data_IF_613341534964
#
_entry.id   IF_613341534964
#
_cell.length_a   1.000
_cell.length_b   1.000
_cell.length_c   1.000
_cell.angle_alpha   90.00
_cell.angle_beta   90.00
_cell.angle_gamma   90.00
#
_symmetry.space_group_name_H-M   'P 1'
#
loop_
_entity.id
_entity.type
_entity.pdbx_description
1 polymer ?
#
# COMPACT_ATOMS: atom_id res chain seq x y z
N UNK A 1 -12.80 -25.75 -8.38
CA UNK A 1 -13.63 -24.20 -8.20
C UNK A 1 -13.50 -23.65 -9.83
N UNK A 2 -14.28 -23.03 -10.11
CA UNK A 2 -14.00 -21.69 -11.52
C UNK A 2 -13.46 -20.57 -10.87
N UNK A 3 -11.97 -20.09 -10.95
CA UNK A 3 -11.14 -18.89 -11.33
C UNK A 3 -11.42 -18.40 -12.19
N UNK A 4 -12.17 -17.21 -12.23
CA UNK A 4 -11.87 -16.17 -13.18
C UNK A 4 -10.81 -14.80 -12.63
N UNK A 5 -10.32 -14.22 -13.91
CA UNK A 5 -9.57 -12.82 -13.85
C UNK A 5 -10.12 -11.78 -14.72
N UNK A 6 -10.44 -10.62 -13.80
CA UNK A 6 -10.27 -9.73 -14.39
C UNK A 6 -9.55 -8.55 -14.12
N UNK A 7 -9.03 -7.85 -15.52
CA UNK A 7 -8.60 -6.89 -16.00
C UNK A 7 -9.20 -5.98 -16.35
N UNK A 8 -9.36 -4.65 -15.34
CA UNK A 8 -9.74 -3.52 -15.50
C UNK A 8 -8.77 -2.49 -16.28
N UNK A 9 -8.60 -1.99 -17.59
CA UNK A 9 -7.70 -1.26 -18.60
C UNK A 9 -8.83 -0.39 -18.88
N UNK A 10 -8.76 0.93 -18.48
CA UNK A 10 -9.16 2.14 -18.52
C UNK A 10 -8.19 2.95 -19.56
N UNK A 11 -8.52 3.64 -20.46
CA UNK A 11 -7.93 4.50 -21.20
C UNK A 11 -7.88 6.29 -20.63
N UNK A 12 -8.74 6.51 -19.63
CA UNK A 12 -8.85 8.21 -19.18
C UNK A 12 -7.96 8.46 -17.32
N UNK A 13 -6.88 7.98 -17.80
CA UNK A 13 -5.83 8.32 -16.60
C UNK A 13 -5.26 9.84 -16.62
N UNK A 14 -5.70 10.32 -15.46
CA UNK A 14 -5.22 11.49 -15.59
C UNK A 14 -3.77 11.79 -14.95
N UNK A 15 -3.38 11.33 -14.27
CA UNK A 15 -1.79 11.04 -13.90
C UNK A 15 -0.70 10.80 -14.73
N UNK A 16 -1.16 9.51 -15.71
CA UNK A 16 0.15 9.36 -16.74
C UNK A 16 -1.18 8.56 -17.65
N UNK A 17 -1.48 9.68 -18.80
CA UNK A 17 -2.38 9.48 -19.81
C UNK A 17 -2.19 8.20 -20.32
N UNK A 18 -2.67 6.73 -20.88
CA UNK A 18 -3.05 5.88 -21.47
C UNK A 18 -2.33 4.80 -20.95
N UNK A 19 -1.90 4.67 -19.42
CA UNK A 19 -0.74 4.01 -18.72
C UNK A 19 -0.91 2.14 -19.14
N UNK A 20 -2.53 1.49 -18.88
CA UNK A 20 -2.55 0.74 -19.30
C UNK A 20 -2.26 0.13 -20.70
N UNK A 21 -1.76 0.76 -22.19
CA UNK A 21 -1.45 0.58 -23.03
C UNK A 21 0.13 1.33 -23.42
N UNK A 22 0.53 1.54 -22.19
CA UNK A 22 2.01 2.04 -22.06
C UNK A 22 3.41 1.10 -22.51
N UNK A 23 4.31 0.68 -23.29
CA UNK A 23 5.36 -0.20 -23.93
C UNK A 23 6.25 -0.03 -22.17
N UNK A 24 6.08 -1.26 -21.71
CA UNK A 24 7.36 -1.27 -20.56
C UNK A 24 7.88 -2.58 -21.25
N UNK A 25 9.01 -1.76 -21.55
CA UNK A 25 10.44 -2.93 -22.46
C UNK A 25 9.62 -4.00 -23.27
N UNK A 26 9.44 -3.60 -24.43
CA UNK A 26 8.66 -4.38 -25.68
C UNK A 26 7.27 -4.74 -25.40
N UNK A 27 6.50 -4.79 -23.96
CA UNK A 27 5.04 -5.11 -23.94
C UNK A 27 4.26 -4.48 -23.41
N UNK A 28 3.06 -4.23 -23.83
CA UNK A 28 1.83 -2.98 -23.72
C UNK A 28 1.80 -3.35 -21.45
N UNK A 29 1.64 -2.49 -20.61
CA UNK A 29 1.05 -3.17 -19.52
C UNK A 29 -0.10 -4.37 -18.65
N UNK A 30 -1.10 -3.56 -19.90
CA UNK A 30 -2.10 -4.87 -19.76
C UNK A 30 -1.80 -6.57 -20.10
N UNK A 31 -1.12 -6.06 -21.54
CA UNK A 31 -0.48 -7.57 -22.16
C UNK A 31 0.54 -8.09 -21.10
N UNK A 32 1.49 -7.86 -20.23
CA UNK A 32 2.29 -8.03 -19.38
C UNK A 32 1.52 -9.11 -18.61
N UNK A 33 -0.15 -8.17 -17.73
CA UNK A 33 -0.84 -8.99 -16.76
C UNK A 33 -1.26 -9.83 -17.00
N UNK A 34 -1.85 -9.95 -18.40
CA UNK A 34 -2.41 -10.86 -19.43
C UNK A 34 -1.24 -12.15 -19.44
N UNK A 35 -0.60 -12.16 -19.94
CA UNK A 35 0.56 -13.02 -20.07
C UNK A 35 0.43 -13.76 -18.79
N UNK A 36 1.41 -13.10 -17.69
CA UNK A 36 1.05 -13.75 -16.63
C UNK A 36 -0.10 -14.56 -16.34
N UNK A 37 -1.04 -14.35 -16.72
CA UNK A 37 -2.66 -15.04 -16.00
C UNK A 37 -2.85 -16.32 -16.55
N UNK A 38 -2.22 -16.08 -18.03
CA UNK A 38 -2.27 -16.86 -19.59
C UNK A 38 -1.44 -18.15 -18.79
N UNK A 39 -0.33 -17.79 -18.53
CA UNK A 39 1.26 -18.52 -17.99
C UNK A 39 0.97 -19.83 -16.69
N UNK A 40 -0.31 -18.89 -16.09
CA UNK A 40 -0.19 -19.40 -14.79
C UNK A 40 -1.40 -21.01 -14.88
N UNK A 41 -1.93 -20.72 -16.01
CA UNK A 41 -3.21 -21.71 -16.08
C UNK A 41 -3.97 -22.23 -14.83
N UNK A 42 -4.18 -20.71 -13.76
CA UNK A 42 -4.71 -21.04 -13.13
C UNK A 42 -6.55 -20.27 -13.05
N UNK A 43 -6.38 -19.46 -14.09
CA UNK A 43 -8.28 -19.07 -14.49
C UNK A 43 -8.76 -19.97 -15.39
N UNK A 44 -10.06 -19.73 -15.36
CA UNK A 44 -10.81 -20.39 -16.24
C UNK A 44 -11.49 -19.40 -17.44
N UNK A 45 -11.38 -17.74 -17.09
CA UNK A 45 -11.72 -16.81 -17.55
C UNK A 45 -11.15 -16.05 -17.53
N UNK A 46 -10.09 -15.37 -18.30
CA UNK A 46 -9.32 -14.47 -18.50
C UNK A 46 -9.96 -12.74 -19.11
N UNK A 47 -10.44 -12.09 -18.29
CA UNK A 47 -11.29 -11.00 -19.05
C UNK A 47 -10.53 -9.23 -18.89
N UNK A 48 -10.53 -9.02 -20.19
CA UNK A 48 -10.08 -7.47 -19.95
C UNK A 48 -11.49 -6.64 -19.68
N UNK A 49 -11.40 -5.63 -18.61
CA UNK A 49 -12.61 -4.59 -18.80
C UNK A 49 -12.60 -3.63 -19.10
N UNK A 50 -12.47 -2.74 -20.17
CA UNK A 50 -12.73 -1.68 -20.76
C UNK A 50 -13.78 -0.97 -21.46
N UNK A 51 -13.83 0.47 -21.58
CA UNK A 51 -14.63 0.93 -22.45
C UNK A 51 -14.06 1.83 -23.79
N UNK A 52 -12.27 1.57 -23.93
CA UNK A 52 -11.33 1.75 -24.98
C UNK A 52 -11.64 0.56 -25.94
N UNK A 53 -11.75 1.12 -27.32
CA UNK A 53 -11.90 0.71 -28.80
C UNK A 53 -10.59 -0.04 -28.75
N UNK A 54 -9.61 1.23 -28.73
CA UNK A 54 -8.15 0.80 -28.43
C UNK A 54 -7.32 0.15 -27.92
N UNK A 55 -7.74 0.02 -26.58
CA UNK A 55 -7.47 -1.07 -25.66
C UNK A 55 -8.16 -3.17 -26.08
N UNK A 56 -9.45 -2.56 -26.57
CA UNK A 56 -9.95 -4.27 -27.22
C UNK A 56 -8.98 -4.46 -28.59
N UNK A 57 -9.11 -3.64 -29.15
CA UNK A 57 -8.28 -3.47 -30.72
C UNK A 57 -6.71 -4.03 -30.67
N UNK A 58 -5.75 -3.63 -29.38
CA UNK A 58 -4.59 -4.01 -28.71
C UNK A 58 -4.69 -5.64 -28.63
N UNK A 59 -6.01 -6.03 -27.20
CA UNK A 59 -5.93 -7.36 -26.74
C UNK A 59 -6.57 -8.49 -28.03
N UNK A 60 -7.29 -7.54 -29.01
CA UNK A 60 -7.58 -8.64 -30.12
C UNK A 60 -6.58 -9.37 -31.01
N UNK A 61 -5.69 -8.26 -30.80
CA UNK A 61 -5.04 -8.11 -31.83
C UNK A 61 -3.53 -9.35 -31.20
N UNK A 62 -3.62 -9.42 -29.97
CA UNK A 62 -2.19 -10.14 -29.38
C UNK A 62 -2.39 -11.11 -28.85
N UNK A 63 -3.76 -11.29 -28.49
CA UNK A 63 -4.59 -12.52 -28.49
C UNK A 63 -5.64 -13.39 -29.33
N UNK A 64 -5.46 -13.68 -30.72
CA UNK A 64 -6.43 -14.10 -31.27
C UNK A 64 -6.88 -15.57 -30.96
N UNK A 65 -6.23 -15.80 -30.26
CA UNK A 65 -6.65 -17.46 -30.20
C UNK A 65 -8.25 -17.80 -29.27
N UNK A 66 -8.40 -16.21 -28.39
CA UNK A 66 -9.75 -16.19 -27.66
C UNK A 66 -9.49 -16.91 -26.23
N UNK A 67 -8.29 -16.39 -26.26
CA UNK A 67 -7.74 -17.04 -24.49
C UNK A 67 -8.21 -16.23 -23.58
N UNK A 68 -8.07 -14.81 -24.47
CA UNK A 68 -8.77 -13.46 -23.33
C UNK A 68 -10.22 -13.31 -24.24
N UNK A 69 -10.50 -12.36 -23.16
CA UNK A 69 -11.66 -12.42 -23.86
C UNK A 69 -12.12 -10.58 -23.20
N UNK A 70 -12.85 -9.90 -24.04
CA UNK A 70 -13.10 -8.35 -23.82
C UNK A 70 -14.42 -8.16 -23.57
N UNK A 71 -14.82 -7.45 -22.78
CA UNK A 71 -15.94 -6.96 -21.81
C UNK A 71 -15.60 -5.54 -21.95
N UNK A 72 -16.37 -5.02 -22.79
CA UNK A 72 -17.08 -3.54 -23.24
C UNK A 72 -17.92 -3.14 -21.97
N UNK A 73 -17.41 -1.94 -20.99
CA UNK A 73 -17.98 -2.01 -20.14
C UNK A 73 -18.86 -0.72 -20.54
N UNK A 74 -19.90 -0.40 -20.03
CA UNK A 74 -20.96 0.87 -19.80
C UNK A 74 -20.02 1.80 -19.39
N UNK A 75 -20.22 3.64 -19.94
CA UNK A 75 -19.68 4.93 -19.66
C UNK A 75 -19.67 5.30 -18.29
N UNK A 76 -20.56 5.14 -17.81
CA UNK A 76 -21.13 4.76 -16.16
C UNK A 76 -19.94 4.80 -15.31
N UNK A 77 -19.20 3.16 -15.60
CA UNK A 77 -18.23 2.95 -15.28
C UNK A 77 -16.76 2.99 -15.73
N UNK A 78 -16.49 4.15 -16.40
CA UNK A 78 -15.32 4.91 -17.16
C UNK A 78 -14.75 5.56 -16.74
N UNK A 79 -15.76 6.35 -15.89
CA UNK A 79 -15.04 7.83 -14.73
C UNK A 79 -13.47 7.94 -13.85
N UNK A 80 -13.19 7.96 -13.39
CA UNK A 80 -11.96 8.77 -12.57
C UNK A 80 -12.65 8.03 -11.08
N UNK A 81 -14.01 8.52 -10.78
CA UNK A 81 -14.56 8.19 -9.85
C UNK A 81 -15.31 6.60 -9.91
N UNK A 82 -15.64 6.13 -10.69
CA UNK A 82 -16.10 4.73 -11.00
C UNK A 82 -15.68 4.02 -10.00
N UNK A 83 -16.36 3.39 -9.15
CA UNK A 83 -15.64 2.43 -8.15
C UNK A 83 -15.36 1.22 -8.91
N UNK A 84 -13.88 0.34 -8.40
CA UNK A 84 -14.02 -0.46 -9.02
C UNK A 84 -14.54 -1.97 -8.27
N UNK A 85 -15.14 -1.55 -7.48
CA UNK A 85 -16.18 -2.89 -7.18
C UNK A 85 -17.42 -3.11 -8.04
N UNK A 86 -17.70 -1.65 -8.65
CA UNK A 86 -19.07 -2.02 -9.38
C UNK A 86 -18.53 -2.02 -10.96
N UNK A 87 -17.10 -2.43 -11.16
CA UNK A 87 -16.49 -3.02 -12.29
C UNK A 87 -16.72 -4.37 -12.33
N UNK A 88 -16.30 -4.96 -10.78
CA UNK A 88 -16.13 -6.19 -10.28
C UNK A 88 -17.35 -6.75 -10.74
N UNK A 89 -18.51 -6.40 -10.05
CA UNK A 89 -19.89 -6.49 -9.98
C UNK A 89 -20.61 -6.84 -11.59
N UNK A 90 -19.89 -5.99 -11.83
CA UNK A 90 -20.29 -6.23 -13.76
C UNK A 90 -19.87 -7.23 -14.29
N UNK A 91 -18.05 -7.66 -13.92
CA UNK A 91 -17.53 -8.75 -14.52
C UNK A 91 -18.30 -9.85 -13.95
N UNK A 92 -18.57 -9.94 -13.08
CA UNK A 92 -19.01 -11.73 -12.39
C UNK A 92 -21.00 -11.65 -12.72
N UNK A 93 -21.39 -10.39 -12.61
CA UNK A 93 -22.72 -10.87 -13.13
C UNK A 93 -23.21 -11.37 -14.22
N UNK A 94 -22.00 -11.72 -15.18
CA UNK A 94 -22.06 -11.38 -16.50
C UNK A 94 -21.33 -12.92 -16.84
N UNK A 95 -20.88 -13.84 -15.49
CA UNK A 95 -20.31 -14.76 -15.26
C UNK A 95 -20.87 -15.54 -14.13
N UNK A 96 -22.31 -15.90 -13.87
CA UNK A 96 -22.70 -16.74 -12.98
C UNK A 96 -22.19 -18.11 -12.86
N UNK A 97 -21.48 -18.56 -13.49
CA UNK A 97 -20.99 -19.76 -13.21
C UNK A 97 -19.30 -19.95 -12.73
N UNK A 98 -18.80 -18.33 -12.20
CA UNK A 98 -17.10 -18.50 -11.39
C UNK A 98 -18.29 -18.29 -10.25
N UNK A 99 -17.06 -19.02 -9.42
CA UNK A 99 -16.52 -19.49 -7.62
C UNK A 99 -16.22 -17.95 -7.35
N UNK A 100 -14.99 -17.77 -7.93
CA UNK A 100 -14.07 -16.94 -7.46
C UNK A 100 -13.59 -16.24 -8.76
N UNK A 101 -13.67 -14.61 -8.18
CA UNK A 101 -13.57 -13.45 -9.07
C UNK A 101 -11.57 -13.06 -8.28
N UNK A 102 -10.84 -13.06 -9.10
CA UNK A 102 -9.33 -12.27 -9.03
C UNK A 102 -9.92 -10.77 -10.21
N UNK A 103 -9.14 -9.84 -9.38
CA UNK A 103 -8.62 -8.86 -9.63
C UNK A 103 -7.47 -8.48 -10.01
N UNK A 104 -7.07 -8.01 -11.24
CA UNK A 104 -5.02 -7.79 -11.89
C UNK A 104 -5.40 -6.30 -12.19
N UNK A 105 -4.96 -5.20 -11.84
CA UNK A 105 -4.47 -3.90 -12.29
C UNK A 105 -3.32 -3.88 -13.32
N UNK A 106 -3.57 -3.41 -14.45
CA UNK A 106 -2.53 -3.76 -15.31
C UNK A 106 -1.01 -3.03 -14.68
N UNK A 107 -0.88 -2.26 -13.89
CA UNK A 107 -0.55 -1.32 -13.58
C UNK A 107 0.63 -1.42 -12.61
N UNK A 108 0.38 -2.89 -12.12
CA UNK A 108 1.40 -3.89 -11.24
C UNK A 108 2.16 -4.85 -12.54
N UNK A 109 2.89 -4.55 -12.93
CA UNK A 109 3.77 -5.34 -14.23
C UNK A 109 4.28 -6.61 -13.56
N UNK A 110 5.00 -6.71 -12.63
CA UNK A 110 6.13 -7.96 -12.14
C UNK A 110 5.03 -9.02 -11.29
N UNK A 111 3.89 -8.90 -11.86
CA UNK A 111 3.78 -10.19 -10.77
C UNK A 111 3.95 -11.39 -11.39
N UNK A 112 3.81 -12.53 -10.51
CA UNK A 112 3.82 -13.69 -10.41
C UNK A 112 3.36 -14.56 -10.69
N UNK A 113 4.30 -15.57 -11.73
CA UNK A 113 2.81 -16.83 -11.97
C UNK A 113 3.01 -18.17 -10.33
N UNK A 114 4.03 -18.01 -9.41
CA UNK A 114 4.22 -18.75 -8.36
C UNK A 114 3.18 -17.84 -7.24
N UNK A 115 2.68 -16.87 -7.09
CA UNK A 115 2.04 -16.03 -6.66
C UNK A 115 0.43 -16.37 -6.50
N UNK A 116 0.16 -16.51 -8.02
CA UNK A 116 -1.11 -17.26 -8.33
C UNK A 116 -1.41 -18.30 -8.01
N UNK A 117 -0.22 -19.41 -8.60
CA UNK A 117 -0.62 -20.76 -7.64
C UNK A 117 -0.82 -21.08 -6.41
N UNK A 118 -0.02 -20.55 -5.67
CA UNK A 118 0.10 -20.20 -4.16
C UNK A 118 -1.38 -19.63 -4.07
N UNK A 119 -2.03 -18.55 -4.25
CA UNK A 119 -2.95 -17.96 -4.23
C UNK A 119 -4.57 -18.79 -4.49
N UNK A 120 -4.32 -19.88 -5.84
CA UNK A 120 -4.97 -21.05 -6.35
C UNK A 120 -5.27 -21.99 -4.76
N UNK A 121 -3.77 -22.34 -4.16
CA UNK A 121 -3.65 -23.73 -3.81
C UNK A 121 -4.40 -23.10 -2.13
N UNK A 122 -4.33 -22.16 -2.01
CA UNK A 122 -5.14 -21.17 -0.40
C UNK A 122 -6.75 -21.42 -0.82
N UNK A 123 -6.82 -21.20 -2.01
CA UNK A 123 -8.28 -20.91 -2.67
C UNK A 123 -9.26 -22.44 -2.37
N UNK A 124 -8.22 -23.62 -2.87
CA UNK A 124 -8.88 -24.98 -3.04
C UNK A 124 -8.61 -25.56 -1.25
N UNK A 125 -8.34 -25.19 -0.30
CA UNK A 125 -8.02 -25.91 1.02
C UNK A 125 -9.43 -25.17 1.37
N UNK A 126 -10.56 -24.63 0.97
CA UNK A 126 -11.61 -24.37 1.27
C UNK A 126 -11.55 -23.21 3.03
N UNK A 127 -10.75 -22.82 3.45
CA UNK A 127 -10.36 -21.84 4.71
C UNK A 127 -10.77 -20.58 4.28
N UNK A 128 -9.85 -20.12 3.18
CA UNK A 128 -10.34 -18.72 2.65
C UNK A 128 -11.51 -18.13 1.93
N UNK A 129 -11.78 -17.07 2.54
CA UNK A 129 -12.86 -16.34 1.82
C UNK A 129 -12.73 -15.35 0.60
N UNK A 130 -11.35 -15.00 1.09
CA UNK A 130 -10.37 -13.72 0.21
C UNK A 130 -9.05 -14.29 0.19
N UNK A 131 -8.28 -14.02 -0.75
CA UNK A 131 -7.02 -13.60 -1.18
C UNK A 131 -6.33 -12.33 -1.70
N UNK A 132 -5.48 -12.01 -0.88
CA UNK A 132 -5.01 -10.37 -0.75
C UNK A 132 -3.24 -10.28 -0.67
N UNK A 133 -2.94 -9.85 -1.89
CA UNK A 133 -1.57 -9.81 -1.35
C UNK A 133 -1.11 -8.74 -0.52
N UNK A 134 0.05 -8.82 0.52
CA UNK A 134 0.61 -8.02 1.77
C UNK A 134 2.41 -8.05 1.49
N UNK A 135 2.28 -6.97 1.56
CA UNK A 135 3.98 -6.24 1.96
C UNK A 135 4.09 -7.12 3.51
N UNK A 136 5.24 -7.72 3.75
CA UNK A 136 5.25 -8.93 4.70
C UNK A 136 6.64 -7.68 5.75
N UNK A 137 7.26 -6.48 5.01
CA UNK A 137 7.83 -5.58 5.75
C UNK A 137 7.26 -4.38 6.40
N UNK A 138 5.97 -3.87 6.27
CA UNK A 138 5.33 -2.97 6.73
C UNK A 138 3.89 -3.17 7.28
N UNK A 139 4.39 -2.65 8.13
CA UNK A 139 2.77 -2.75 9.21
C UNK A 139 2.61 -1.08 9.49
N UNK A 140 1.29 -1.18 9.94
CA UNK A 140 0.77 -0.22 10.54
C UNK A 140 0.99 0.09 11.82
N UNK A 141 1.69 0.87 12.29
CA UNK A 141 2.46 0.67 13.44
C UNK A 141 2.11 2.13 14.61
N UNK A 142 2.69 2.60 14.99
CA UNK A 142 2.92 3.99 16.56
C UNK A 142 4.12 4.86 15.70
N UNK A 143 4.61 4.57 14.30
CA UNK A 143 5.22 5.53 13.78
C UNK A 143 4.26 6.39 12.61
N UNK A 144 3.24 5.93 12.49
CA UNK A 144 2.35 6.57 11.88
C UNK A 144 1.57 8.01 12.68
N UNK A 145 1.75 9.24 11.98
CA UNK A 145 1.13 10.93 12.13
C UNK A 145 0.21 11.49 11.59
N UNK A 146 -0.56 12.08 12.00
CA UNK A 146 -1.41 13.56 11.12
C UNK A 146 -1.34 14.71 11.60
N UNK A 147 -1.20 15.55 10.68
CA UNK A 147 -1.65 17.42 11.22
C UNK A 147 -2.23 17.41 12.28
N UNK A 148 -2.27 18.26 13.11
CA UNK A 148 -2.79 19.28 13.87
C UNK A 148 -2.19 20.88 14.26
N UNK A 149 -3.07 21.71 14.60
CA UNK A 149 -2.83 23.23 15.23
C UNK A 149 -1.56 22.88 15.86
N UNK A 150 -0.34 23.62 15.25
CA UNK A 150 0.98 23.61 16.26
C UNK A 150 2.09 22.60 16.05
N UNK A 151 1.60 21.12 15.05
CA UNK A 151 2.54 20.31 14.90
C UNK A 151 1.68 19.08 14.51
N UNK A 152 2.32 17.92 15.20
CA UNK A 152 1.56 16.55 14.29
C UNK A 152 0.99 15.61 15.88
N UNK A 153 -0.13 14.85 15.76
CA UNK A 153 -0.41 13.72 16.84
C UNK A 153 -0.01 12.51 16.12
N UNK A 154 -0.21 11.54 16.62
CA UNK A 154 0.23 10.08 16.80
C UNK A 154 -1.38 9.85 15.95
N UNK A 155 -1.17 8.46 15.19
CA UNK A 155 -2.59 8.14 14.84
C UNK A 155 -2.91 6.78 16.26
N UNK A 156 -2.20 6.38 15.96
CA UNK A 156 -2.67 4.61 17.22
C UNK A 156 -2.39 4.88 18.66
N UNK A 157 -3.64 4.29 19.32
CA UNK A 157 -3.41 4.30 21.11
C UNK A 157 -2.71 3.48 21.35
N UNK A 158 -2.19 2.28 20.86
CA UNK A 158 -1.28 1.08 21.66
C UNK A 158 -0.23 0.90 20.45
N UNK A 159 -0.20 -0.82 20.52
CA UNK A 159 0.60 -1.19 19.53
C UNK A 159 -0.44 -1.89 18.43
N UNK A 160 -0.53 -0.97 17.17
CA UNK A 160 -1.07 -1.71 16.18
C UNK A 160 -0.97 -2.76 15.51
N UNK A 161 0.14 -3.20 15.52
CA UNK A 161 1.40 -4.29 15.11
C UNK A 161 0.69 -5.54 14.39
N UNK A 162 -0.84 -5.93 14.41
CA UNK A 162 -1.41 -6.76 13.95
C UNK A 162 -1.87 -6.14 12.38
N UNK A 163 -1.68 -5.04 11.60
CA UNK A 163 -2.12 -4.49 10.86
C UNK A 163 -1.06 -4.58 9.75
N UNK A 164 -1.11 -5.15 8.62
CA UNK A 164 -0.56 -5.27 7.45
C UNK A 164 -0.67 -4.46 6.43
N UNK A 165 0.19 -3.64 5.81
CA UNK A 165 -0.33 -3.16 4.16
C UNK A 165 -0.66 -4.14 3.17
N UNK A 166 -1.96 -4.02 2.74
CA UNK A 166 -2.26 -5.22 1.72
C UNK A 166 -2.01 -3.96 0.16
N UNK A 167 -1.51 -4.60 -0.57
CA UNK A 167 -1.45 -3.98 -1.99
C UNK A 167 -2.62 -4.63 -2.75
N UNK A 168 -2.77 -4.08 -3.36
CA UNK A 168 -3.72 -4.13 -5.01
C UNK A 168 -3.29 -5.02 -6.15
N UNK A 169 -1.60 -5.65 -6.07
CA UNK A 169 -1.50 -6.27 -6.76
C UNK A 169 -2.06 -7.66 -7.29
N UNK A 170 -2.50 -7.96 -5.93
CA UNK A 170 -3.34 -9.35 -6.05
C UNK A 170 -4.46 -9.65 -5.03
N UNK A 171 -6.03 -9.41 -5.72
CA UNK A 171 -7.20 -9.27 -4.92
C UNK A 171 -7.87 -10.50 -5.50
N UNK A 172 -7.91 -11.49 -4.75
CA UNK A 172 -9.09 -12.77 -5.09
C UNK A 172 -10.08 -13.23 -4.03
N UNK A 173 -11.32 -12.88 -4.57
CA UNK A 173 -12.58 -13.19 -3.81
C UNK A 173 -13.75 -14.17 -3.97
N UNK A 174 -14.05 -14.72 -3.04
CA UNK A 174 -15.17 -15.32 -3.50
C UNK A 174 -16.52 -14.84 -4.07
N UNK A 175 -17.09 -15.28 -4.98
CA UNK A 175 -18.58 -14.15 -5.07
C UNK A 175 -19.75 -13.69 -4.60
N UNK A 176 -19.60 -14.36 -3.66
CA UNK A 176 -20.47 -13.92 -2.56
C UNK A 176 -20.37 -12.58 -1.69
N UNK A 177 -19.34 -12.76 -1.44
CA UNK A 177 -18.42 -11.63 -0.67
C UNK A 177 -17.59 -10.21 -1.41
N UNK A 178 -18.02 -9.87 -2.54
CA UNK A 178 -17.22 -8.94 -3.12
C UNK A 178 -17.22 -7.69 -2.27
N UNK A 179 -15.72 -7.20 -1.55
CA UNK A 179 -15.76 -6.00 -1.07
C UNK A 179 -16.60 -5.70 0.62
N UNK A 180 -17.30 -5.15 0.14
CA UNK A 180 -18.27 -4.29 1.58
C UNK A 180 -19.59 -5.35 1.48
N UNK A 181 -19.65 -6.01 0.91
CA UNK A 181 -21.25 -6.70 0.82
C UNK A 181 -20.44 -7.62 1.72
N UNK A 182 -19.18 -8.65 1.73
CA UNK A 182 -18.97 -9.34 3.03
C UNK A 182 -19.44 -8.54 4.21
N UNK A 183 -19.33 -7.42 4.49
CA UNK A 183 -19.46 -6.74 6.27
C UNK A 183 -21.21 -6.87 6.44
N UNK A 184 -22.06 -6.52 5.10
CA UNK A 184 -23.55 -6.75 5.29
C UNK A 184 -23.89 -8.07 5.54
N UNK A 185 -23.27 -9.29 5.17
CA UNK A 185 -23.11 -10.58 5.72
C UNK A 185 -22.50 -10.96 7.07
N UNK A 186 -22.35 -10.04 7.70
CA UNK A 186 -21.25 -10.25 8.87
C UNK A 186 -19.87 -10.54 9.13
N UNK A 187 -18.89 -10.65 8.06
CA UNK A 187 -17.74 -10.95 7.92
C UNK A 187 -16.86 -9.64 7.95
N UNK A 188 -15.93 -10.11 8.64
CA UNK A 188 -14.76 -8.62 8.51
C UNK A 188 -13.61 -8.66 7.43
N UNK A 189 -13.22 -7.77 7.23
CA UNK A 189 -12.23 -8.20 5.73
C UNK A 189 -11.12 -8.62 6.17
N UNK A 190 -10.73 -9.14 7.42
CA UNK A 190 -9.58 -9.65 7.92
C UNK A 190 -10.24 -11.11 8.11
N UNK A 191 -11.38 -11.40 8.66
CA UNK A 191 -11.55 -13.22 8.53
C UNK A 191 -11.55 -13.90 7.68
N UNK A 192 -10.70 -15.17 7.65
CA UNK A 192 -10.65 -15.84 6.78
C UNK A 192 -9.99 -15.50 5.42
N UNK A 193 -8.87 -14.71 6.03
CA UNK A 193 -8.13 -14.12 4.66
C UNK A 193 -7.05 -15.00 4.78
N UNK A 194 -6.44 -15.32 3.36
CA UNK A 194 -5.60 -15.97 3.08
C UNK A 194 -4.36 -14.55 2.78
N UNK A 195 -3.28 -14.71 3.05
CA UNK A 195 -2.59 -13.19 2.91
C UNK A 195 -1.57 -13.77 1.89
N UNK A 196 -1.21 -13.03 1.02
CA UNK A 196 -0.31 -13.59 -0.28
C UNK A 196 1.12 -12.85 0.25
N UNK A 197 2.23 -13.05 0.92
CA UNK A 197 3.47 -11.98 0.91
C UNK A 197 3.86 -11.84 -0.32
N UNK A 198 4.21 -10.65 -0.97
CA UNK A 198 4.81 -9.81 -2.39
C UNK A 198 5.65 -9.41 -1.72
N UNK A 199 6.66 -9.77 -2.99
CA UNK A 199 8.38 -9.03 -3.17
C UNK A 199 8.01 -7.21 -3.31
N UNK A 200 8.89 -6.33 -3.05
CA UNK A 200 8.56 -5.31 -3.35
C UNK A 200 8.80 -4.64 -4.56
N UNK A 201 9.34 -5.39 -6.01
CA UNK A 201 9.17 -5.19 -7.41
C UNK A 201 7.20 -5.39 -7.20
N UNK A 202 6.54 -6.56 -7.11
CA UNK A 202 5.32 -6.98 -7.45
C UNK A 202 4.30 -6.23 -6.84
N UNK A 203 5.01 -5.06 -5.97
CA UNK A 203 4.31 -3.86 -5.53
C UNK A 203 4.20 -2.63 -5.81
N UNK A 204 5.06 -2.76 -7.14
CA UNK A 204 4.86 -1.03 -7.63
C UNK A 204 3.96 -1.33 -8.33
N UNK A 205 3.19 0.04 -8.23
CA UNK A 205 2.27 0.52 -9.17
C UNK A 205 2.31 1.71 -10.20
N UNK A 206 2.42 1.41 -11.22
CA UNK A 206 2.67 2.59 -12.26
C UNK A 206 1.86 4.02 -12.08
N UNK A 207 1.78 4.85 -11.57
CA UNK A 207 0.75 6.03 -11.99
C UNK A 207 1.58 7.11 -12.09
N UNK A 208 2.86 7.09 -12.05
CA UNK A 208 3.40 8.04 -12.72
C UNK A 208 4.58 8.09 -13.73
N UNK A 209 5.26 9.02 -14.00
CA UNK A 209 6.56 8.68 -14.82
C UNK A 209 7.32 8.54 -13.96
N UNK A 210 7.81 8.60 -12.99
CA UNK A 210 8.43 8.14 -12.06
C UNK A 210 8.51 6.64 -11.68
N UNK A 211 7.31 6.17 -11.41
CA UNK A 211 6.86 5.09 -11.46
C UNK A 211 7.37 4.07 -12.52
N UNK A 212 6.48 4.66 -13.91
CA UNK A 212 7.55 3.72 -15.18
C UNK A 212 8.98 4.16 -14.87
N UNK A 213 9.54 5.17 -15.01
CA UNK A 213 11.02 4.72 -14.82
C UNK A 213 11.90 3.95 -14.00
N UNK A 214 10.93 3.78 -12.33
CA UNK A 214 11.49 2.89 -11.88
C UNK A 214 11.28 1.18 -12.29
N UNK A 215 10.06 1.12 -12.92
CA UNK A 215 10.03 -0.22 -13.64
C UNK A 215 10.73 -0.34 -14.72
N UNK A 216 11.42 0.76 -15.01
CA UNK A 216 12.02 0.30 -16.43
C UNK A 216 13.18 -0.77 -16.18
N UNK A 217 13.89 0.14 -14.86
CA UNK A 217 14.92 -0.24 -14.41
C UNK A 217 15.08 -1.68 -13.73
N UNK A 218 14.16 -1.61 -13.09
CA UNK A 218 13.65 -3.17 -12.15
C UNK A 218 14.15 -3.60 -13.30
N UNK A 219 13.56 -4.25 -14.71
CA UNK A 219 12.93 -4.83 -15.59
C UNK A 219 14.34 -4.83 -16.71
N UNK A 220 15.47 -3.86 -16.60
CA UNK A 220 16.56 -3.99 -16.93
C UNK A 220 17.65 -4.45 -16.06
N UNK A 221 17.17 -5.20 -14.91
CA UNK A 221 18.17 -5.90 -13.98
C UNK A 221 18.15 -5.55 -12.65
N UNK A 222 17.85 -3.97 -12.51
CA UNK A 222 18.30 -3.77 -11.17
C UNK A 222 17.39 -4.30 -9.99
N UNK A 223 18.15 -4.29 -8.88
CA UNK A 223 17.43 -4.49 -7.71
C UNK A 223 16.96 -3.73 -6.73
N UNK A 224 15.28 -3.23 -7.11
CA UNK A 224 15.09 -2.70 -6.11
C UNK A 224 14.58 -3.25 -4.24
N UNK A 225 15.16 -2.99 -3.65
CA UNK A 225 14.89 -3.17 -1.94
C UNK A 225 14.97 -2.17 -0.86
N UNK A 226 14.91 -2.67 -0.29
CA UNK A 226 14.48 -1.93 1.53
C UNK A 226 16.40 -1.37 1.58
N UNK A 227 16.79 -0.07 1.99
CA UNK A 227 17.95 0.59 2.44
C UNK A 227 18.29 -0.19 3.33
N UNK A 228 19.38 -0.35 3.84
CA UNK A 228 19.87 -1.09 4.70
C UNK A 228 20.63 0.00 5.86
N UNK A 229 20.07 0.00 7.02
CA UNK A 229 20.07 0.43 7.99
C UNK A 229 21.41 0.40 9.06
N UNK A 230 21.77 1.54 9.84
CA UNK A 230 23.05 1.29 10.84
C UNK A 230 23.01 2.14 11.69
N UNK A 231 23.34 1.83 12.90
CA UNK A 231 22.94 2.95 14.16
C UNK A 231 24.35 2.60 14.99
N UNK A 232 24.32 4.41 15.00
CA UNK A 232 25.45 4.94 15.57
C UNK A 232 25.04 5.97 17.37
N UNK A 233 26.32 5.97 17.52
CA UNK A 233 26.00 6.36 19.38
C UNK A 233 26.41 7.50 18.92
N UNK A 234 26.08 8.99 18.77
CA UNK A 234 26.73 10.31 18.84
C UNK A 234 26.03 10.82 19.99
N UNK A 235 27.09 11.24 20.85
CA UNK A 235 26.74 11.82 22.06
C UNK A 235 25.49 11.01 22.86
N UNK A 236 24.21 12.07 23.72
CA UNK A 236 23.36 11.43 23.86
C UNK A 236 22.06 10.56 23.16
N UNK A 237 22.69 10.99 22.25
CA UNK A 237 21.59 9.84 21.05
C UNK A 237 22.19 8.52 20.66
N UNK A 238 21.45 7.55 20.29
CA UNK A 238 21.15 6.99 19.47
C UNK A 238 20.93 7.14 17.78
N UNK A 239 21.73 7.18 16.44
CA UNK A 239 21.13 7.42 15.59
C UNK A 239 21.30 6.32 14.31
N UNK A 240 19.89 5.99 13.58
CA UNK A 240 20.01 5.32 13.16
C UNK A 240 20.00 6.07 11.31
N UNK A 241 20.61 5.29 10.43
CA UNK A 241 20.85 6.35 9.60
C UNK A 241 20.71 4.99 8.38
N UNK A 242 20.96 5.29 6.81
CA UNK A 242 21.44 4.61 5.81
C UNK A 242 22.71 3.89 5.97
N UNK A 243 23.41 3.10 5.58
CA UNK A 243 24.05 2.18 6.03
C UNK A 243 25.63 3.04 4.83
N UNK A 244 26.23 3.68 5.50
CA UNK A 244 27.37 4.47 5.00
C UNK A 244 27.34 5.71 4.78
N UNK A 245 25.79 6.50 5.25
CA UNK A 245 25.77 7.63 5.38
C UNK A 245 26.11 8.17 6.82
N UNK A 246 26.53 9.76 7.22
CA UNK A 246 27.11 10.83 7.70
C UNK A 246 25.97 10.97 8.87
N UNK A 247 26.10 10.13 10.24
CA UNK A 247 25.15 10.49 10.66
C UNK A 247 25.69 12.36 12.09
N UNK A 248 26.74 12.95 12.10
CA UNK A 248 26.96 13.80 12.16
C UNK A 248 26.05 15.08 11.38
N UNK A 249 26.59 15.05 10.11
CA UNK A 249 25.79 15.96 8.91
C UNK A 249 24.23 15.75 9.41
N UNK A 250 23.79 14.40 9.89
CA UNK A 250 22.30 14.67 9.44
C UNK A 250 21.95 14.90 11.20
N UNK A 251 22.67 14.43 12.48
CA UNK A 251 22.05 15.68 13.44
C UNK A 251 22.34 17.21 12.91
N UNK A 252 23.33 17.74 12.08
CA UNK A 252 22.96 18.87 12.24
C UNK A 252 22.28 19.60 11.47
N UNK A 253 22.03 18.75 10.30
CA UNK A 253 20.50 19.15 9.39
C UNK A 253 19.69 19.24 10.32
N UNK A 254 19.06 18.30 11.95
CA UNK A 254 18.43 18.72 12.50
C UNK A 254 18.17 19.77 13.19
N UNK A 255 19.36 20.29 13.13
CA UNK A 255 19.63 21.33 14.07
C UNK A 255 19.37 21.65 15.92
N UNK A 256 20.30 22.35 16.43
CA UNK A 256 19.83 22.08 17.80
C UNK A 256 18.66 22.58 18.05
N UNK A 257 17.57 23.19 17.93
CA UNK A 257 16.56 23.41 18.76
C UNK A 257 15.75 21.87 18.19
N UNK A 258 15.80 21.39 17.53
CA UNK A 258 15.48 20.06 17.45
C UNK A 258 16.11 18.74 18.20
N UNK A 259 17.16 19.37 18.68
CA UNK A 259 17.62 18.19 19.68
C UNK A 259 18.11 18.64 21.21
N UNK A 260 17.51 19.83 21.22
CA UNK A 260 17.49 20.76 22.43
C UNK A 260 17.11 19.65 23.54
N UNK A 261 16.45 18.31 23.35
CA UNK A 261 15.52 17.92 24.52
C UNK A 261 16.13 16.54 24.30
N UNK A 262 16.24 15.44 24.93
CA UNK A 262 16.82 14.12 24.64
C UNK A 262 15.68 13.45 25.55
N UNK A 263 14.46 13.94 26.03
CA UNK A 263 13.55 13.19 26.44
C UNK A 263 12.56 13.16 25.34
N UNK A 264 12.47 14.14 24.23
CA UNK A 264 11.49 14.41 23.48
C UNK A 264 12.12 14.47 21.79
N UNK A 265 12.72 12.87 21.62
CA UNK A 265 13.38 12.92 20.09
C UNK A 265 12.14 13.59 19.14
N UNK A 266 12.86 14.20 18.30
CA UNK A 266 12.95 14.77 17.04
C UNK A 266 11.89 13.37 15.73
N UNK A 267 11.23 13.78 15.14
CA UNK A 267 10.63 13.27 14.20
C UNK A 267 10.82 13.42 12.80
N UNK A 268 11.65 12.56 11.90
CA UNK A 268 11.88 12.59 10.56
C UNK A 268 10.48 12.51 9.50
N UNK A 269 9.58 12.90 9.32
CA UNK A 269 8.56 12.08 8.62
C UNK A 269 8.75 12.47 6.83
N UNK A 270 8.26 11.30 6.55
CA UNK A 270 8.22 10.76 5.36
C UNK A 270 6.37 10.73 4.18
N UNK A 271 5.66 11.25 3.67
CA UNK A 271 5.02 10.56 2.76
C UNK A 271 5.14 9.19 2.64
N UNK A 272 4.39 8.44 3.20
CA UNK A 272 4.70 6.76 2.54
C UNK A 272 4.34 6.33 1.55
N UNK A 273 5.31 5.54 0.80
CA UNK A 273 5.16 5.05 -0.70
C UNK A 273 5.44 3.50 -0.33
N UNK A 274 5.12 3.01 -1.79
CA UNK A 274 4.00 3.41 -2.16
C UNK A 274 2.97 1.79 -2.43
N UNK A 275 1.91 1.55 -3.24
CA UNK A 275 0.58 2.09 -2.79
C UNK A 275 0.16 1.14 -1.34
N UNK A 276 -0.39 2.08 -0.18
CA UNK A 276 -1.07 1.59 0.57
C UNK A 276 -1.95 1.13 0.82
N UNK A 277 -2.69 0.82 1.11
CA UNK A 277 -4.59 0.30 0.66
C UNK A 277 -4.27 -0.59 2.20
N UNK A 278 -4.99 0.72 2.83
CA UNK A 278 -5.59 0.69 4.71
C UNK A 278 -6.89 0.54 4.84
N UNK A 279 -7.75 -0.25 3.64
CA UNK A 279 -9.11 -0.63 4.12
C UNK A 279 -9.44 -1.53 5.58
N UNK A 280 -8.25 -2.31 5.75
CA UNK A 280 -8.87 -3.27 6.90
C UNK A 280 -9.04 -1.93 8.39
N UNK A 281 -8.21 -0.98 8.50
CA UNK A 281 -8.03 0.30 9.29
C UNK A 281 -9.66 0.07 9.77
N UNK A 282 -10.41 0.62 8.70
CA UNK A 282 -11.86 1.01 8.48
C UNK A 282 -12.74 0.46 8.93
N UNK A 283 -12.48 -1.06 7.86
CA UNK A 283 -13.60 -2.17 8.22
C UNK A 283 -13.81 -2.62 9.88
N UNK A 284 -12.31 -2.56 10.21
CA UNK A 284 -12.15 -3.98 11.12
C UNK A 284 -11.90 -3.85 12.47
N UNK A 285 -12.04 -1.98 12.69
CA UNK A 285 -12.18 -1.62 13.96
C UNK A 285 -11.80 0.10 14.15
N UNK A 286 -12.67 0.40 13.94
CA UNK A 286 -11.95 2.30 14.18
C UNK A 286 -12.26 2.39 15.80
N UNK A 287 -12.82 2.02 16.74
CA UNK A 287 -13.19 2.70 17.98
C UNK A 287 -11.57 1.81 18.52
N UNK A 288 -10.96 0.69 18.22
CA UNK A 288 -10.33 0.16 19.32
C UNK A 288 -8.86 0.07 18.88
N UNK A 289 -8.37 1.22 17.83
CA UNK A 289 -7.33 1.53 17.49
C UNK A 289 -6.14 2.57 17.12
N UNK A 290 -7.27 3.98 17.65
CA UNK A 290 -6.65 5.05 16.95
C UNK A 290 -6.81 5.47 18.59
N UNK A 291 -5.21 6.39 18.61
CA UNK A 291 -4.87 6.86 20.08
C UNK A 291 -6.41 8.14 20.22
N UNK A 292 -6.41 8.79 18.76
CA UNK A 292 -7.23 10.28 18.89
C UNK A 292 -8.64 10.28 17.78
N UNK A 293 -9.70 10.09 18.30
CA UNK A 293 -11.23 10.18 17.60
C UNK A 293 -10.72 11.28 16.14
N UNK A 294 -10.04 12.01 16.20
CA UNK A 294 -10.14 13.04 15.47
C UNK A 294 -9.02 12.43 14.47
N UNK A 295 -8.20 11.61 14.54
CA UNK A 295 -7.20 10.90 13.58
C UNK A 295 -8.05 10.29 12.37
N UNK A 296 -9.42 9.70 13.31
CA UNK A 296 -10.36 9.05 12.30
C UNK A 296 -10.80 9.63 11.36
N UNK A 297 -10.95 10.99 11.24
CA UNK A 297 -11.60 11.98 10.58
C UNK A 297 -10.25 12.83 9.26
N UNK A 298 -9.15 12.56 9.98
CA UNK A 298 -8.09 12.63 9.08
C UNK A 298 -7.84 11.38 8.22
N UNK A 299 -8.28 10.11 8.42
CA UNK A 299 -8.06 8.71 7.52
C UNK A 299 -9.06 9.07 6.63
N UNK A 300 -9.77 9.51 6.42
CA UNK A 300 -10.67 9.12 5.08
C UNK A 300 -10.04 10.77 4.28
N UNK A 301 -9.93 10.58 3.10
CA UNK A 301 -9.92 11.65 2.18
C UNK A 301 -11.33 11.85 1.71
N UNK A 302 -11.94 13.01 1.09
CA UNK A 302 -13.17 13.57 0.44
C UNK A 302 -13.83 12.34 -0.53
N UNK A 303 -12.22 12.00 -1.20
CA UNK A 303 -12.58 11.26 -2.22
C UNK A 303 -12.98 9.97 -1.99
N UNK A 304 -12.05 9.43 -0.96
CA UNK A 304 -12.82 7.80 -0.26
C UNK A 304 -14.33 7.87 -0.19
N UNK A 305 -14.58 9.12 1.05
CA UNK A 305 -16.01 9.37 1.33
C UNK A 305 -17.30 9.13 0.05
N UNK A 306 -16.77 9.80 -1.36
CA UNK A 306 -17.42 10.20 -2.39
C UNK A 306 -17.64 8.78 -3.05
N UNK A 307 -16.55 7.76 -3.19
CA UNK A 307 -16.05 6.97 -4.16
C UNK A 307 -15.88 5.27 -3.68
N UNK A 308 -15.66 5.30 -2.14
CA UNK A 308 -15.26 4.46 -1.16
C UNK A 308 -13.94 3.53 -2.07
N UNK A 309 -13.31 4.24 -2.67
CA UNK A 309 -12.09 4.10 -3.64
C UNK A 309 -10.98 4.49 -2.19
N UNK A 310 -10.23 2.81 -1.57
CA UNK A 310 -9.53 2.98 -0.52
C UNK A 310 -7.98 3.30 -1.03
N UNK A 311 -7.59 3.28 -2.50
CA UNK A 311 -7.08 4.23 -3.02
C UNK A 311 -6.46 5.46 -2.41
N UNK A 312 -7.51 6.02 -1.91
CA UNK A 312 -7.56 7.64 -1.38
C UNK A 312 -7.12 7.68 0.13
N UNK A 313 -6.72 6.96 1.08
CA UNK A 313 -6.31 6.65 2.41
C UNK A 313 -5.69 7.81 2.75
N UNK A 314 -5.58 8.64 3.70
CA UNK A 314 -4.64 9.64 4.53
C UNK A 314 -3.58 10.73 3.77
N UNK A 315 -4.00 11.89 4.14
CA UNK A 315 -2.96 12.75 4.67
C UNK A 315 -2.22 12.37 5.39
N UNK A 316 -1.32 10.98 6.20
CA UNK A 316 -0.75 11.17 7.10
C UNK A 316 0.73 11.07 6.61
N UNK A 317 1.69 11.26 7.65
CA UNK A 317 3.26 11.04 7.86
C UNK A 317 3.32 9.68 8.04
N UNK A 318 4.75 8.69 7.95
CA UNK A 318 5.18 7.64 8.72
C UNK A 318 6.86 8.62 8.98
N UNK A 319 7.37 8.43 10.28
CA UNK A 319 8.21 8.30 10.70
C UNK A 319 9.47 7.93 10.10
N UNK A 320 10.48 8.23 9.22
CA UNK A 320 11.45 7.51 8.43
C UNK A 320 11.75 5.84 8.84
N UNK A 321 11.33 5.03 8.06
CA UNK A 321 11.96 3.66 8.83
C UNK A 321 13.71 3.62 8.53
N UNK A 322 14.11 4.46 8.05
CA UNK A 322 15.75 4.34 7.64
C UNK A 322 16.54 6.16 8.29
N UNK A 323 15.67 6.95 8.79
CA UNK A 323 16.24 8.02 9.75
C UNK A 323 15.70 8.29 10.84
N UNK A 324 16.47 8.31 12.35
CA UNK A 324 15.98 8.19 13.31
C UNK A 324 16.61 8.76 14.16
N UNK A 325 16.33 9.69 15.56
CA UNK A 325 17.14 9.74 16.30
C UNK A 325 16.23 9.59 17.41
N UNK A 326 17.00 8.61 18.77
CA UNK A 326 16.22 7.89 19.60
C UNK A 326 17.48 8.71 21.20
N UNK A 327 17.06 8.78 21.96
CA UNK A 327 17.77 9.06 23.37
C UNK A 327 18.32 7.57 23.71
N UNK A 328 19.69 8.10 24.48
CA UNK A 328 20.20 6.80 24.94
C UNK A 328 20.05 6.55 26.07
N UNK A 329 19.02 7.49 26.84
CA UNK A 329 18.15 7.22 28.14
C UNK A 329 17.01 6.98 27.48
N UNK A 330 16.61 6.15 26.31
CA UNK A 330 15.22 5.70 25.92
C UNK A 330 14.32 4.34 26.93
N UNK A 331 13.69 4.49 27.37
CA UNK A 331 13.00 3.75 28.58
C UNK A 331 13.48 1.78 28.13
N UNK A 332 14.04 2.20 26.72
CA UNK A 332 13.84 0.83 26.49
C UNK A 332 14.47 -0.31 27.32
N UNK A 333 15.58 0.00 28.23
CA UNK A 333 16.97 -0.50 29.11
C UNK A 333 15.90 -0.32 30.57
N UNK A 334 15.13 0.48 30.64
CA UNK A 334 14.76 0.41 32.25
C UNK A 334 14.06 -0.91 32.67
N UNK A 335 13.94 -1.53 34.00
CA UNK A 335 13.13 -2.64 34.00
C UNK A 335 11.69 -2.12 34.43
N UNK A 336 10.76 -3.36 33.64
CA UNK A 336 9.69 -3.29 33.25
C UNK A 336 8.80 -2.64 34.31
N UNK A 337 7.80 -1.89 34.46
CA UNK A 337 7.03 -1.06 35.03
C UNK A 337 5.76 -1.39 35.05
N UNK A 338 5.03 -1.86 35.94
CA UNK A 338 3.63 -2.51 35.81
C UNK A 338 2.88 -1.15 35.05
N UNK A 339 2.23 -1.86 34.27
CA UNK A 339 1.44 -1.08 33.20
C UNK A 339 0.32 -0.68 33.83
N UNK A 340 -0.56 0.54 34.23
CA UNK A 340 -1.38 0.67 34.48
C UNK A 340 -2.62 0.66 33.56
N UNK A 341 -3.30 -0.44 33.28
CA UNK A 341 -4.03 -0.66 32.45
C UNK A 341 -5.44 0.26 32.53
N UNK A 342 -5.58 0.68 33.40
CA UNK A 342 -7.12 1.48 33.36
C UNK A 342 -8.10 2.11 32.46
N UNK A 343 -6.70 2.91 31.91
CA UNK A 343 -7.27 3.57 30.58
C UNK A 343 -6.98 2.77 29.12
N UNK A 344 -6.74 1.54 29.07
CA UNK A 344 -7.11 0.76 28.15
C UNK A 344 -8.03 0.65 27.51
N UNK A 345 -7.55 0.98 25.73
CA UNK A 345 -8.75 0.99 24.84
C UNK A 345 -9.74 2.62 24.93
N UNK A 346 -9.28 3.61 26.05
CA UNK A 346 -9.84 5.43 25.65
C UNK A 346 -9.03 5.74 24.90
N UNK A 347 -9.85 6.44 24.20
CA UNK A 347 -8.97 7.51 22.62
C UNK A 347 -8.51 8.18 24.05
N UNK A 348 -7.59 8.90 23.83
CA UNK A 348 -6.53 10.27 23.85
C UNK A 348 -6.72 10.88 22.88
N UNK A 349 -6.99 12.30 23.44
CA UNK A 349 -6.97 13.35 22.51
C UNK A 349 -5.67 13.80 21.87
N UNK A 350 -5.74 14.68 20.28
CA UNK A 350 -4.42 14.97 20.08
C UNK A 350 -3.34 15.79 21.02
N UNK A 351 -4.30 17.03 21.28
CA UNK A 351 -3.51 18.20 22.45
C UNK A 351 -2.85 17.23 23.86
N UNK A 352 -2.72 15.94 23.84
CA UNK A 352 -2.48 15.04 24.94
C UNK A 352 -1.48 14.44 24.17
N UNK A 353 -1.33 14.37 23.37
CA UNK A 353 0.44 13.26 22.90
C UNK A 353 0.48 14.60 21.48
N UNK A 354 0.22 15.99 21.25
CA UNK A 354 1.10 16.88 20.56
C UNK A 354 2.50 16.68 20.66
N UNK A 355 2.81 16.81 19.56
CA UNK A 355 4.11 16.61 18.92
C UNK A 355 4.41 18.24 18.39
N UNK A 356 5.51 19.29 19.22
CA UNK A 356 5.29 20.42 18.38
C UNK A 356 5.91 20.21 16.79
N UNK A 357 5.50 21.40 16.02
CA UNK A 357 6.53 21.41 14.92
C UNK A 357 7.55 21.91 14.78
N UNK A 358 8.42 22.11 15.87
CA UNK A 358 9.63 22.86 15.92
C UNK A 358 10.53 21.59 16.41
N UNK A 359 10.07 20.21 16.56
CA UNK A 359 10.55 18.78 16.78
C UNK A 359 10.35 17.64 15.24
N UNK A 360 9.70 18.13 14.17
CA UNK A 360 9.22 17.46 13.11
C UNK A 360 10.10 17.73 12.16
N UNK A 361 10.72 17.36 11.30
CA UNK A 361 11.27 17.57 9.91
C UNK A 361 10.57 17.03 9.26
N UNK A 362 10.74 17.09 7.58
CA UNK A 362 10.61 16.29 6.62
C UNK A 362 11.27 15.47 5.80
N UNK A 363 11.79 14.45 5.48
CA UNK A 363 12.53 13.77 4.97
C UNK A 363 12.94 14.20 2.99
N UNK A 364 11.49 15.13 2.82
CA UNK A 364 11.70 15.65 1.46
C UNK A 364 12.57 16.63 1.60
N UNK A 365 12.98 17.58 2.26
CA UNK A 365 13.64 18.77 2.88
C UNK A 365 15.22 17.70 2.79
N UNK A 366 15.32 17.01 3.51
CA UNK A 366 16.62 15.91 3.36
C UNK A 366 17.15 15.64 2.08
N UNK A 367 16.06 15.05 1.15
CA UNK A 367 16.51 14.94 0.06
C UNK A 367 17.73 15.64 -1.09
N UNK A 368 17.81 16.92 -0.33
CA UNK A 368 19.07 17.69 -1.63
C UNK A 368 20.55 17.62 -0.62
N UNK A 369 20.69 16.91 0.30
CA UNK A 369 21.72 16.98 1.28
C UNK A 369 22.42 15.83 0.38
N UNK A 370 23.96 15.76 0.57
CA UNK A 370 24.70 15.08 0.00
C UNK A 370 24.87 13.52 1.01
N UNK A 371 24.49 13.57 2.29
CA UNK A 371 24.15 12.03 2.61
C UNK A 371 22.93 11.69 3.01
N UNK A 372 21.86 12.52 1.89
CA UNK A 372 20.26 11.48 1.91
C UNK A 372 20.72 10.39 0.78
N UNK A 373 20.03 9.44 1.20
CA UNK A 373 19.36 7.80 0.86
C UNK A 373 17.79 8.18 1.33
N UNK A 374 16.74 7.63 0.20
CA UNK A 374 15.58 7.40 0.72
C UNK A 374 15.68 6.01 1.23
N UNK A 375 14.28 5.48 1.89
CA UNK A 375 13.92 4.59 2.91
C UNK A 375 14.28 3.32 1.13
N UNK A 376 13.91 2.76 0.23
CA UNK A 376 13.90 2.61 -0.97
C UNK A 376 15.31 2.68 -1.56
N UNK A 377 16.31 1.68 -2.19
CA UNK A 377 17.59 2.02 -3.12
C UNK A 377 17.57 0.52 -3.97
N UNK A 378 17.89 1.42 -5.44
CA UNK A 378 17.98 0.53 -6.44
C UNK A 378 19.62 0.29 -7.06
N UNK A 379 20.10 -0.96 -6.92
CA UNK A 379 21.16 -1.47 -7.16
C UNK A 379 20.95 -2.11 -8.54
N UNK A 380 22.30 -2.11 -9.29
CA UNK A 380 22.86 -2.63 -10.08
C UNK A 380 23.25 -4.24 -10.01
#
# INVERSE_FOLDING_TARGET
MRIGALVPARMGSRRLPGKNIIDLGGVPLVCRTLDVLLASGVFCDVTVSTESRAVAALVGQRYPGGDVRVLMRPEALAGDDAPLAQVADHYVENRPELDWAGLFMPTFPFRRTERLHEAAAAIHTGYALRVQAVRPEQHWDRDYFFPVPGGVAPVFAGFPNLLRFSSTSYMLWRRETPHIQAMHLGYRLGEREYRLDVTLPETVDIDTADDLALAEKILAGAHYRQTTVTTHVVGPWFVQTPAGADPEAFLAWLGPEALADPAAPPLVLQKPAPPLFTARLVSDLPELHFLNPDAKAHTWSPRYVATTNTAHCLPVYQHSPCWRVIARTAPDHAAPRLVDRSGLGRPMAAADCLIAASRVRFAADMAQEPFYQGAYVLTE
#
